data_IF_787369867374
#
_entry.id   IF_787369867374
#
_cell.length_a   1.000
_cell.length_b   1.000
_cell.length_c   1.000
_cell.angle_alpha   90.00
_cell.angle_beta   90.00
_cell.angle_gamma   90.00
#
_symmetry.space_group_name_H-M   'P 1'
#
loop_
_entity.id
_entity.type
_entity.pdbx_description
1 polymer ?
#
# COMPACT_ATOMS: atom_id res chain seq x y z
N UNK A 1 20.04 13.77 38.86
CA UNK A 1 18.67 13.62 38.37
C UNK A 1 18.44 13.86 37.00
N UNK A 2 18.28 12.62 36.10
CA UNK A 2 17.48 12.53 35.24
C UNK A 2 15.90 13.65 35.47
N UNK A 3 15.05 14.63 35.11
CA UNK A 3 13.69 14.99 35.22
C UNK A 3 12.89 14.16 34.18
N UNK A 4 11.85 13.36 35.20
CA UNK A 4 11.40 12.82 34.42
C UNK A 4 10.65 13.33 33.19
N UNK A 5 10.70 12.36 31.82
CA UNK A 5 9.85 13.15 30.96
C UNK A 5 8.68 13.62 31.10
N UNK A 6 8.52 14.94 30.78
CA UNK A 6 7.46 15.37 30.67
C UNK A 6 6.24 14.74 29.82
N UNK A 7 5.47 14.26 30.26
CA UNK A 7 3.86 13.68 29.90
C UNK A 7 3.60 14.65 28.76
N UNK A 8 4.09 14.28 27.32
CA UNK A 8 3.24 15.19 26.26
C UNK A 8 1.51 14.77 26.70
N UNK A 9 0.33 15.95 26.66
CA UNK A 9 -0.69 15.68 26.88
C UNK A 9 -1.40 16.32 25.40
N UNK A 10 -3.03 15.68 25.16
CA UNK A 10 -3.35 17.03 24.10
C UNK A 10 -3.21 18.45 24.46
N UNK A 11 -3.42 18.60 25.65
CA UNK A 11 -3.40 19.87 25.62
C UNK A 11 -2.05 20.67 25.58
N UNK A 12 -1.50 20.08 25.94
CA UNK A 12 0.26 20.78 25.36
C UNK A 12 0.38 20.84 24.03
N UNK A 13 0.12 19.63 23.59
CA UNK A 13 0.24 19.99 21.95
C UNK A 13 -0.90 20.55 21.56
N UNK A 14 -1.85 20.80 21.84
CA UNK A 14 -2.79 21.79 21.18
C UNK A 14 -2.16 23.51 21.71
N UNK A 15 -1.65 23.58 22.95
CA UNK A 15 -0.95 24.69 22.99
C UNK A 15 0.25 25.21 22.21
N UNK A 16 0.89 24.18 22.30
CA UNK A 16 1.99 24.39 21.14
C UNK A 16 1.99 25.06 19.41
N UNK A 17 0.78 24.12 19.41
CA UNK A 17 0.37 24.37 17.88
C UNK A 17 -0.11 26.01 18.34
N UNK A 18 -0.81 26.42 18.63
CA UNK A 18 -1.07 27.67 18.88
C UNK A 18 -0.67 28.38 18.60
N UNK A 19 0.72 27.83 19.65
CA UNK A 19 1.96 28.89 19.80
C UNK A 19 2.57 29.28 18.61
N UNK A 20 2.54 28.36 17.65
CA UNK A 20 3.63 28.18 16.45
C UNK A 20 2.57 28.72 15.28
N UNK A 21 1.42 29.31 15.34
CA UNK A 21 0.63 30.22 14.22
C UNK A 21 0.71 31.43 14.72
N UNK A 22 1.31 31.77 15.94
CA UNK A 22 1.71 33.44 16.14
C UNK A 22 3.06 33.88 15.91
N UNK A 23 3.61 32.82 15.02
CA UNK A 23 5.20 33.34 15.01
C UNK A 23 5.37 33.28 13.64
N UNK A 24 4.51 33.47 12.38
CA UNK A 24 4.38 33.54 11.28
C UNK A 24 5.65 33.04 10.66
N UNK A 25 6.21 31.88 10.55
CA UNK A 25 7.45 31.30 9.70
C UNK A 25 7.07 30.96 8.75
N UNK A 26 8.00 31.30 7.90
CA UNK A 26 7.85 30.46 6.06
C UNK A 26 8.34 29.47 6.30
N UNK A 27 7.52 28.08 5.66
CA UNK A 27 8.71 26.99 5.70
C UNK A 27 8.26 26.65 3.85
N UNK A 28 9.11 26.34 3.07
CA UNK A 28 9.54 25.62 2.24
C UNK A 28 8.57 24.13 1.95
N UNK A 29 7.68 24.46 0.90
CA UNK A 29 6.98 23.02 0.82
C UNK A 29 7.48 22.29 -0.28
N UNK A 30 7.66 21.02 -0.17
CA UNK A 30 8.23 19.91 -1.45
C UNK A 30 7.16 19.51 -2.20
N UNK A 31 7.40 19.68 -3.62
CA UNK A 31 6.73 19.04 -4.45
C UNK A 31 6.95 17.76 -5.07
N UNK A 32 8.44 17.39 -4.85
CA UNK A 32 8.64 16.42 -5.91
C UNK A 32 8.31 15.27 -4.91
N UNK A 33 7.83 14.03 -5.41
CA UNK A 33 7.51 12.56 -4.71
C UNK A 33 8.43 11.70 -5.38
N UNK A 34 9.65 11.28 -5.52
CA UNK A 34 10.20 10.49 -5.88
C UNK A 34 10.00 9.52 -4.65
N UNK A 35 10.08 8.65 -5.17
CA UNK A 35 10.29 6.32 -4.61
C UNK A 35 8.81 6.67 -4.03
N UNK A 36 8.29 7.47 -2.58
CA UNK A 36 6.95 7.78 -2.49
C UNK A 36 5.88 8.69 -2.78
N UNK A 37 5.08 7.88 -3.11
CA UNK A 37 3.69 8.46 -3.75
C UNK A 37 2.96 8.92 -2.20
N UNK A 38 1.96 10.29 -2.26
CA UNK A 38 1.68 10.48 -1.82
C UNK A 38 0.29 9.59 -0.98
N UNK A 39 -0.13 9.41 0.42
CA UNK A 39 -0.90 7.75 0.81
C UNK A 39 -2.62 7.88 0.29
N UNK A 40 -3.12 9.61 -0.25
CA UNK A 40 -3.97 9.73 -1.13
C UNK A 40 -4.16 9.14 -2.13
N UNK A 41 -2.84 8.94 -3.14
CA UNK A 41 -2.68 8.16 -4.10
C UNK A 41 -2.44 6.68 -3.89
N UNK A 42 -2.36 6.06 -3.19
CA UNK A 42 -2.33 4.60 -3.15
C UNK A 42 -3.79 4.10 -2.52
N UNK A 43 -4.58 4.97 -1.49
CA UNK A 43 -5.99 4.65 -1.29
C UNK A 43 -6.70 4.87 -2.80
N UNK A 44 -6.55 5.58 -3.45
CA UNK A 44 -7.18 5.74 -4.61
C UNK A 44 -6.95 4.51 -5.62
N UNK A 45 -5.50 4.39 -5.86
CA UNK A 45 -5.06 2.83 -6.34
C UNK A 45 -5.54 1.18 -5.84
N UNK A 46 -6.13 1.54 -4.17
CA UNK A 46 -7.06 0.69 -3.72
C UNK A 46 -8.00 0.83 -3.93
N UNK A 47 -8.34 1.38 -4.91
CA UNK A 47 -10.66 1.98 -4.80
C UNK A 47 -10.84 2.40 -3.55
N UNK A 48 -10.24 3.08 -2.84
CA UNK A 48 -11.25 3.70 -1.51
C UNK A 48 -10.55 5.38 -1.39
N UNK A 49 -10.63 5.97 -0.42
CA UNK A 49 -10.49 7.55 -0.05
C UNK A 49 -10.23 7.77 1.41
N UNK A 50 -9.62 8.72 1.94
CA UNK A 50 -9.47 9.00 2.83
C UNK A 50 -10.82 9.30 3.54
N UNK A 51 -11.89 9.88 3.17
CA UNK A 51 -13.09 9.93 3.23
C UNK A 51 -13.72 8.73 4.02
N UNK A 52 -13.78 7.28 3.06
CA UNK A 52 -14.41 6.12 3.51
C UNK A 52 -13.57 5.47 4.71
N UNK A 53 -12.23 6.23 4.61
CA UNK A 53 -11.56 5.58 6.12
C UNK A 53 -11.85 6.36 7.33
N UNK A 54 -12.15 7.51 7.30
CA UNK A 54 -12.32 8.53 8.21
C UNK A 54 -14.11 7.89 8.94
N UNK A 55 -15.15 7.74 7.64
CA UNK A 55 -16.27 7.55 7.88
C UNK A 55 -16.08 6.09 9.07
N UNK A 56 -14.99 5.14 8.23
CA UNK A 56 -15.49 3.72 9.30
C UNK A 56 -14.97 3.84 10.46
N UNK A 57 -13.68 4.62 10.60
CA UNK A 57 -13.07 5.36 11.57
C UNK A 57 -14.17 5.77 12.97
N UNK A 58 -14.90 6.72 12.12
CA UNK A 58 -15.97 7.37 13.13
C UNK A 58 -16.76 6.66 13.95
N UNK A 59 -17.23 5.19 12.68
CA UNK A 59 -18.40 4.42 13.19
C UNK A 59 -17.57 3.50 14.18
N UNK A 60 -16.37 3.44 14.69
CA UNK A 60 -15.64 3.11 15.99
C UNK A 60 -15.29 3.80 17.21
N UNK A 61 -15.13 5.33 16.49
CA UNK A 61 -14.52 5.97 17.49
C UNK A 61 -15.36 7.85 17.32
N UNK A 62 -16.67 7.38 17.76
CA UNK A 62 -17.80 8.75 17.24
C UNK A 62 -17.28 10.13 17.45
N UNK A 63 -16.04 10.26 18.48
CA UNK A 63 -15.36 11.18 18.76
C UNK A 63 -14.70 11.97 17.75
N UNK A 64 -14.10 11.24 16.57
CA UNK A 64 -13.42 11.67 15.55
C UNK A 64 -14.15 12.73 14.84
N UNK A 65 -13.51 13.79 14.08
CA UNK A 65 -14.29 15.24 13.84
C UNK A 65 -15.40 13.97 12.00
N UNK A 66 -16.30 14.87 11.54
CA UNK A 66 -16.67 14.09 10.57
C UNK A 66 -16.18 14.29 8.93
N UNK A 67 -16.48 13.49 8.14
CA UNK A 67 -15.53 13.80 6.98
C UNK A 67 -15.82 15.31 6.40
N UNK A 68 -17.00 15.67 6.32
CA UNK A 68 -17.14 16.97 6.28
C UNK A 68 -16.42 18.20 7.07
N UNK A 69 -16.26 17.78 8.12
CA UNK A 69 -15.42 18.89 9.08
C UNK A 69 -13.66 18.66 8.55
N UNK A 70 -13.23 17.27 8.05
CA UNK A 70 -12.01 17.23 7.91
C UNK A 70 -11.90 17.66 6.09
N UNK A 71 -12.41 17.85 5.46
CA UNK A 71 -12.71 18.37 4.27
C UNK A 71 -12.29 20.09 4.01
N UNK A 72 -13.25 20.26 4.83
CA UNK A 72 -13.47 21.92 5.64
C UNK A 72 -11.81 22.14 6.11
N UNK A 73 -11.04 21.85 6.51
CA UNK A 73 -9.88 21.68 7.28
C UNK A 73 -9.01 21.70 6.50
N UNK A 74 -8.72 20.65 5.53
CA UNK A 74 -7.93 20.35 4.19
C UNK A 74 -8.18 21.49 3.32
N UNK A 75 -8.96 21.96 3.27
CA UNK A 75 -9.93 23.13 1.72
C UNK A 75 -9.51 24.50 2.50
N UNK A 76 -8.98 24.67 4.18
CA UNK A 76 -8.86 25.92 4.66
C UNK A 76 -7.61 25.46 5.50
N UNK A 77 -6.47 25.87 4.58
CA UNK A 77 -4.95 25.14 5.21
C UNK A 77 -4.89 26.13 6.34
N UNK A 78 -4.96 27.54 5.77
CA UNK A 78 -4.62 28.59 6.45
C UNK A 78 -5.20 29.51 7.97
N UNK A 79 -6.73 28.24 8.16
CA UNK A 79 -7.30 28.40 9.49
C UNK A 79 -6.91 27.51 10.21
N UNK A 80 -6.29 27.68 11.58
CA UNK A 80 -6.10 26.95 12.34
C UNK A 80 -7.72 26.49 12.74
N UNK A 81 -7.45 25.25 13.18
CA UNK A 81 -8.95 24.21 13.70
C UNK A 81 -9.25 25.01 15.42
N UNK A 82 -10.38 24.53 15.49
CA UNK A 82 -10.72 25.66 17.12
C UNK A 82 -10.24 24.38 18.15
N UNK A 83 -9.98 24.73 18.91
CA UNK A 83 -8.93 23.69 20.06
C UNK A 83 -9.51 22.69 20.25
N UNK A 84 -11.03 22.61 20.34
CA UNK A 84 -12.05 21.84 20.71
C UNK A 84 -12.29 20.43 19.27
N UNK A 85 -11.97 20.90 18.24
CA UNK A 85 -11.69 20.43 16.92
C UNK A 85 -9.97 19.23 17.81
N UNK A 86 -9.20 20.49 17.80
CA UNK A 86 -7.83 19.68 17.86
C UNK A 86 -7.48 18.63 19.27
N UNK A 87 -8.22 18.85 20.36
CA UNK A 87 -8.67 18.10 21.52
C UNK A 87 -8.97 16.46 20.85
N UNK A 88 -10.12 16.96 19.88
CA UNK A 88 -10.84 15.17 19.31
C UNK A 88 -9.97 14.59 18.30
N UNK A 89 -8.84 15.44 17.08
CA UNK A 89 -8.05 15.19 16.52
C UNK A 89 -7.15 14.17 17.07
N UNK A 90 -6.31 14.52 18.20
CA UNK A 90 -5.33 14.57 18.78
C UNK A 90 -5.55 13.12 20.07
N UNK A 91 -7.01 13.10 20.25
CA UNK A 91 -7.30 12.30 21.26
C UNK A 91 -6.51 10.79 21.59
N UNK A 92 -6.27 10.24 20.67
CA UNK A 92 -6.17 8.98 20.28
C UNK A 92 -4.43 8.82 19.36
N UNK A 93 -3.72 10.22 19.55
CA UNK A 93 -2.56 10.33 18.73
C UNK A 93 -1.37 9.90 19.75
N UNK A 94 -0.37 9.11 19.15
CA UNK A 94 0.88 9.70 20.10
C UNK A 94 1.87 11.13 20.30
N UNK A 95 1.05 11.86 21.07
CA UNK A 95 1.09 13.03 21.44
C UNK A 95 2.51 13.42 21.27
N UNK A 96 3.41 12.59 22.30
CA UNK A 96 4.91 12.81 22.21
C UNK A 96 5.51 12.69 21.10
N UNK A 97 5.37 11.84 19.95
CA UNK A 97 5.34 11.82 18.69
C UNK A 97 5.22 12.94 17.68
N UNK A 98 3.76 12.86 17.63
CA UNK A 98 3.59 14.29 16.65
C UNK A 98 3.90 15.42 17.48
N UNK A 99 4.50 15.97 18.61
CA UNK A 99 5.12 16.92 18.93
C UNK A 99 6.69 17.16 19.03
N UNK A 100 7.44 15.81 18.62
CA UNK A 100 8.84 16.11 18.26
C UNK A 100 8.59 16.22 16.82
N UNK A 101 7.79 15.52 16.15
CA UNK A 101 8.02 15.33 14.89
C UNK A 101 7.92 17.32 14.49
N UNK A 102 6.66 17.72 15.11
CA UNK A 102 6.25 19.23 14.65
C UNK A 102 7.36 20.17 15.25
N UNK A 103 8.10 19.54 16.31
CA UNK A 103 9.51 20.41 16.84
C UNK A 103 10.75 20.22 15.61
N UNK A 104 10.62 18.89 15.00
CA UNK A 104 12.14 18.75 13.99
C UNK A 104 11.55 19.33 12.39
N UNK A 105 10.07 19.61 12.73
CA UNK A 105 9.56 20.42 11.16
C UNK A 105 10.01 21.74 11.42
N UNK A 106 9.79 22.47 12.41
CA UNK A 106 10.08 23.72 13.08
C UNK A 106 11.75 24.01 12.94
N UNK A 107 12.89 22.85 12.83
CA UNK A 107 14.37 22.73 12.71
C UNK A 107 14.28 22.81 11.30
N UNK A 108 13.66 22.41 10.60
CA UNK A 108 13.94 22.10 8.53
C UNK A 108 13.08 23.19 8.52
N UNK A 109 14.21 23.90 7.56
CA UNK A 109 13.14 25.15 6.89
C UNK A 109 12.27 24.97 5.46
N UNK A 110 11.71 23.29 5.68
CA UNK A 110 10.95 22.73 4.61
C UNK A 110 10.14 21.61 5.28
N UNK A 111 9.20 21.33 4.29
CA UNK A 111 8.02 20.49 4.83
C UNK A 111 7.97 19.72 3.40
N UNK A 112 7.66 18.24 3.61
CA UNK A 112 7.68 17.08 2.60
C UNK A 112 6.58 16.32 2.91
N UNK A 113 5.08 16.77 2.51
CA UNK A 113 3.70 15.71 2.93
C UNK A 113 3.48 14.56 2.98
N UNK A 114 4.41 14.01 1.97
CA UNK A 114 4.06 12.48 1.78
C UNK A 114 5.35 11.83 2.99
N UNK A 115 5.74 12.35 3.44
CA UNK A 115 6.96 11.77 4.85
C UNK A 115 5.69 12.09 6.09
N UNK A 116 4.98 12.80 6.23
CA UNK A 116 3.93 13.34 7.35
C UNK A 116 3.16 12.21 7.11
N UNK A 117 2.19 11.89 6.03
CA UNK A 117 1.17 10.99 5.70
C UNK A 117 1.77 8.99 5.82
N UNK A 118 2.69 9.25 5.42
CA UNK A 118 3.29 7.52 5.89
C UNK A 118 4.09 7.63 7.08
N UNK A 119 4.81 8.70 7.72
CA UNK A 119 4.91 8.29 9.35
C UNK A 119 3.59 8.13 10.31
N UNK A 120 2.39 9.28 10.13
CA UNK A 120 1.10 8.41 10.69
C UNK A 120 0.52 7.51 9.79
N UNK A 121 0.41 6.42 9.00
CA UNK A 121 0.14 5.68 8.41
C UNK A 121 1.25 4.77 9.20
N UNK A 122 2.11 4.61 9.04
CA UNK A 122 3.11 3.12 10.08
C UNK A 122 3.38 3.58 10.98
N UNK A 123 3.28 4.65 11.75
CA UNK A 123 3.09 4.57 13.29
C UNK A 123 1.38 4.17 13.68
N UNK A 124 0.14 4.32 12.56
CA UNK A 124 -0.78 3.33 12.60
C UNK A 124 -0.44 1.74 12.99
N UNK A 125 -1.36 1.43 13.88
CA UNK A 125 -1.53 -0.39 13.85
C UNK A 125 -1.63 -1.23 12.31
N UNK A 126 -0.57 -0.36 11.20
CA UNK A 126 -0.33 -1.22 9.78
C UNK A 126 0.57 -2.35 9.86
N UNK A 127 1.44 -2.38 10.99
CA UNK A 127 2.22 -3.35 11.01
C UNK A 127 1.77 -4.37 12.79
N UNK A 128 1.98 -5.24 12.87
CA UNK A 128 1.74 -5.90 14.39
C UNK A 128 3.33 -5.75 15.15
N UNK A 129 4.27 -6.11 14.54
CA UNK A 129 5.37 -5.90 14.93
C UNK A 129 6.61 -4.68 15.22
N UNK A 130 7.75 -4.22 15.67
CA UNK A 130 7.86 -2.77 15.50
C UNK A 130 9.06 -2.85 14.56
N UNK A 131 9.30 -4.12 14.14
CA UNK A 131 10.26 -4.31 13.35
C UNK A 131 10.32 -3.39 11.57
N UNK A 132 9.31 -3.58 11.46
CA UNK A 132 8.69 -3.19 9.46
C UNK A 132 8.33 -1.94 9.94
N UNK A 133 7.74 -1.23 11.18
CA UNK A 133 7.53 0.27 11.83
C UNK A 133 9.05 0.87 11.55
N UNK A 134 10.03 0.58 11.65
CA UNK A 134 11.20 1.01 12.03
C UNK A 134 12.16 1.24 11.17
N UNK A 135 11.64 0.02 10.45
CA UNK A 135 12.02 -0.01 9.14
C UNK A 135 11.96 0.92 8.22
N UNK A 136 10.68 1.10 7.77
CA UNK A 136 9.84 2.01 6.78
C UNK A 136 10.23 3.29 7.19
N UNK A 137 10.07 3.56 8.83
CA UNK A 137 10.67 5.02 9.38
C UNK A 137 11.60 5.31 8.53
N UNK A 138 12.61 5.14 8.61
CA UNK A 138 13.61 4.99 8.59
C UNK A 138 14.07 5.79 7.26
N UNK A 139 13.21 4.60 6.00
CA UNK A 139 13.21 4.73 4.24
C UNK A 139 12.03 6.06 4.00
N UNK A 140 11.44 6.49 4.95
CA UNK A 140 10.70 7.59 5.22
C UNK A 140 11.22 9.07 5.07
N UNK A 141 12.57 9.06 6.08
CA UNK A 141 13.30 9.38 6.57
C UNK A 141 14.06 10.42 5.52
N UNK A 142 15.14 8.97 4.87
CA UNK A 142 15.86 9.18 3.79
C UNK A 142 15.35 9.74 2.84
N UNK A 143 14.24 9.12 2.04
CA UNK A 143 13.19 9.62 0.64
C UNK A 143 12.70 10.61 1.30
N UNK A 144 12.81 11.72 2.29
CA UNK A 144 12.22 13.01 2.73
C UNK A 144 13.61 13.66 2.77
N UNK A 145 14.84 13.46 2.68
CA UNK A 145 16.18 14.11 2.29
C UNK A 145 16.71 14.13 0.90
N UNK A 146 16.15 13.07 0.15
CA UNK A 146 16.16 12.73 -1.04
C UNK A 146 15.37 14.22 -2.00
N UNK A 147 14.04 14.55 -1.59
CA UNK A 147 13.34 14.89 -2.35
C UNK A 147 13.41 16.24 -2.07
N UNK A 148 13.62 16.64 -0.04
CA UNK A 148 14.03 17.70 0.02
C UNK A 148 15.32 18.63 -0.44
N UNK A 149 16.57 18.02 -0.83
CA UNK A 149 18.24 18.07 -1.37
C UNK A 149 17.98 17.85 -2.33
N UNK A 150 18.09 16.50 -3.24
CA UNK A 150 18.90 15.99 -4.27
C UNK A 150 18.20 16.37 -5.67
N UNK A 151 16.48 16.11 -5.33
CA UNK A 151 15.03 16.37 -5.99
C UNK A 151 15.25 18.05 -5.90
N UNK A 152 15.68 19.12 -5.65
CA UNK A 152 15.36 20.56 -5.27
C UNK A 152 15.31 21.34 -6.56
N UNK A 153 14.37 22.19 -6.91
CA UNK A 153 14.09 22.47 -8.47
C UNK A 153 15.15 23.41 -8.43
N UNK A 154 16.35 23.74 -7.68
CA UNK A 154 17.45 24.62 -8.24
C UNK A 154 18.20 24.18 -8.62
N UNK A 155 18.32 22.70 -8.68
CA UNK A 155 19.66 21.86 -9.52
C UNK A 155 18.71 21.71 -10.60
N UNK A 156 19.90 21.50 -11.69
CA UNK A 156 19.55 21.34 -13.53
C UNK A 156 18.98 20.24 -12.98
N UNK A 157 17.91 19.34 -14.18
CA UNK A 157 17.43 18.46 -13.97
C UNK A 157 18.25 17.00 -14.36
N UNK A 158 19.07 17.25 -15.03
CA UNK A 158 20.61 16.19 -15.31
C UNK A 158 20.84 15.95 -13.96
N UNK A 159 21.17 16.81 -13.12
CA UNK A 159 21.89 16.98 -11.75
C UNK A 159 20.81 16.03 -10.51
N UNK A 160 19.27 16.61 -10.85
CA UNK A 160 18.64 15.38 -10.17
C UNK A 160 18.88 14.06 -10.49
N UNK A 161 18.40 13.91 -11.80
CA UNK A 161 18.63 12.16 -11.92
C UNK A 161 19.46 11.54 -11.64
N UNK A 162 20.65 12.43 -11.89
CA UNK A 162 22.17 11.94 -11.86
C UNK A 162 22.28 11.34 -10.18
N UNK A 163 21.68 12.39 -9.03
CA UNK A 163 22.03 12.24 -7.59
C UNK A 163 21.23 10.86 -7.66
N UNK A 164 19.30 10.98 -7.87
CA UNK A 164 18.90 10.17 -7.89
C UNK A 164 19.08 8.67 -8.28
N UNK A 165 19.61 8.34 -9.20
CA UNK A 165 20.26 7.14 -10.15
C UNK A 165 21.46 6.43 -9.09
N UNK A 166 22.05 7.18 -8.18
CA UNK A 166 23.03 7.56 -7.65
C UNK A 166 22.86 7.00 -6.25
N UNK A 167 21.59 7.24 -5.61
CA UNK A 167 20.48 7.80 -4.30
C UNK A 167 21.11 6.14 -3.51
N UNK A 168 22.08 5.80 -2.71
CA UNK A 168 21.51 4.73 -2.09
C UNK A 168 19.89 4.22 -1.44
N UNK A 169 18.83 5.15 -0.84
CA UNK A 169 17.83 4.38 -0.68
C UNK A 169 17.09 3.94 -2.27
N UNK A 170 17.42 4.86 -3.24
CA UNK A 170 17.00 4.40 -4.75
C UNK A 170 17.30 2.75 -4.89
N UNK A 171 18.61 2.68 -5.00
CA UNK A 171 19.14 1.41 -4.72
C UNK A 171 18.39 0.14 -3.90
N UNK A 172 18.06 0.66 -2.92
CA UNK A 172 17.68 -0.49 -1.61
C UNK A 172 16.17 -0.35 -1.95
N UNK A 173 15.43 0.96 -2.27
CA UNK A 173 13.86 0.14 -2.24
C UNK A 173 13.48 0.22 -3.92
N UNK A 174 13.64 1.28 -5.08
CA UNK A 174 13.72 1.23 -6.34
C UNK A 174 13.58 -0.52 -7.27
N UNK A 175 13.35 -0.51 -8.54
CA UNK A 175 12.98 -1.02 -9.08
C UNK A 175 15.07 -1.16 -10.24
N UNK A 176 15.37 -2.40 -9.77
CA UNK A 176 17.14 -2.39 -10.38
C UNK A 176 17.28 -2.14 -11.95
N UNK A 177 16.25 -3.11 -12.84
CA UNK A 177 16.19 -3.57 -14.23
C UNK A 177 16.00 -1.77 -14.71
N UNK A 178 14.92 -1.22 -14.44
CA UNK A 178 14.78 0.39 -14.96
C UNK A 178 16.07 1.17 -14.56
N UNK A 179 16.52 1.29 -13.82
CA UNK A 179 17.60 1.99 -12.94
C UNK A 179 18.88 1.64 -13.90
N UNK A 180 18.97 0.56 -14.41
CA UNK A 180 20.41 0.23 -15.10
C UNK A 180 20.13 1.23 -16.59
N UNK A 181 18.97 1.32 -17.12
CA UNK A 181 18.68 2.18 -18.02
C UNK A 181 19.15 3.45 -18.38
N UNK A 182 18.61 4.02 -16.93
CA UNK A 182 18.67 5.45 -16.77
C UNK A 182 20.10 5.81 -16.72
N UNK A 183 21.28 4.63 -16.20
CA UNK A 183 22.69 5.63 -15.85
C UNK A 183 22.79 5.57 -17.24
N UNK A 184 22.98 5.22 -18.35
CA UNK A 184 23.09 4.70 -19.87
C UNK A 184 22.58 5.91 -20.75
N UNK A 185 21.04 6.26 -20.00
CA UNK A 185 20.85 7.35 -20.83
C UNK A 185 21.07 8.88 -20.52
N UNK A 186 21.34 9.01 -18.87
CA UNK A 186 21.70 10.65 -18.58
C UNK A 186 23.08 10.91 -19.08
N UNK A 187 23.65 10.09 -19.73
CA UNK A 187 24.99 10.65 -20.43
C UNK A 187 25.03 11.03 -21.32
N UNK A 188 23.30 10.85 -22.81
CA UNK A 188 23.25 11.06 -23.54
C UNK A 188 22.51 12.33 -24.07
N UNK A 189 21.69 12.81 -22.73
CA UNK A 189 20.43 13.52 -23.16
C UNK A 189 20.98 15.19 -22.17
N UNK A 190 20.44 15.91 -22.84
CA UNK A 190 20.60 17.76 -22.09
C UNK A 190 19.37 18.05 -21.13
N UNK A 191 19.37 18.48 -20.53
CA UNK A 191 18.61 19.01 -19.21
C UNK A 191 17.34 19.25 -19.97
N UNK A 192 16.61 19.88 -21.32
CA UNK A 192 15.26 19.69 -22.04
C UNK A 192 15.08 18.63 -22.05
N UNK A 193 15.53 17.05 -22.49
CA UNK A 193 15.41 16.26 -22.66
C UNK A 193 15.16 15.40 -22.39
N UNK A 194 15.65 15.21 -21.33
CA UNK A 194 15.52 14.42 -19.77
C UNK A 194 14.44 14.65 -19.44
N UNK A 195 13.47 15.49 -19.21
CA UNK A 195 12.57 15.85 -18.10
C UNK A 195 11.34 15.04 -19.19
N UNK A 196 11.46 14.87 -20.54
CA UNK A 196 10.29 14.24 -21.57
C UNK A 196 10.94 12.63 -21.96
N UNK A 197 11.81 12.31 -21.58
CA UNK A 197 12.42 11.25 -22.22
C UNK A 197 11.62 9.57 -21.47
N UNK A 198 10.97 8.52 -22.01
CA UNK A 198 10.20 7.76 -21.82
C UNK A 198 11.18 7.24 -20.91
N UNK A 199 12.44 6.79 -20.61
CA UNK A 199 13.12 6.13 -19.35
C UNK A 199 13.35 6.41 -18.29
N UNK A 200 13.31 7.67 -18.46
CA UNK A 200 13.66 8.75 -16.97
C UNK A 200 11.93 8.67 -16.22
N UNK A 201 10.72 8.61 -16.89
CA UNK A 201 9.37 8.96 -16.44
C UNK A 201 9.30 7.22 -15.99
N UNK A 202 9.90 5.94 -16.91
CA UNK A 202 9.47 4.75 -16.53
C UNK A 202 10.34 4.77 -15.17
N UNK A 203 11.45 4.97 -15.09
CA UNK A 203 12.35 4.96 -13.80
C UNK A 203 11.16 5.14 -12.92
N UNK A 204 10.19 6.74 -12.70
CA UNK A 204 10.07 6.93 -11.05
C UNK A 204 8.91 6.50 -11.08
N UNK A 205 7.92 6.11 -12.21
CA UNK A 205 6.86 4.82 -12.13
C UNK A 205 7.43 3.64 -11.45
N UNK A 206 8.58 3.02 -11.96
CA UNK A 206 8.67 1.65 -11.84
C UNK A 206 9.28 1.75 -10.26
N UNK A 207 9.82 2.72 -9.93
CA UNK A 207 10.89 2.93 -8.49
C UNK A 207 9.72 2.87 -7.69
N UNK A 208 8.41 3.66 -7.55
CA UNK A 208 7.13 4.05 -6.75
C UNK A 208 6.03 2.64 -6.21
N UNK A 209 5.98 2.16 -7.93
CA UNK A 209 5.26 0.38 -7.65
C UNK A 209 6.34 -0.37 -7.08
N UNK A 210 7.44 -0.30 -7.36
CA UNK A 210 8.83 -1.54 -6.82
C UNK A 210 8.47 -0.92 -5.46
N UNK A 211 8.49 0.06 -4.39
CA UNK A 211 8.50 0.38 -3.06
C UNK A 211 7.48 -0.09 -3.03
N UNK A 212 5.57 0.41 -3.29
CA UNK A 212 4.25 -0.39 -2.93
C UNK A 212 4.43 -2.03 -3.19
N UNK A 213 5.28 -2.85 -4.02
CA UNK A 213 5.35 -3.97 -3.76
C UNK A 213 6.32 -4.46 -2.82
N UNK A 214 7.31 -3.80 -2.41
CA UNK A 214 8.06 -4.09 -0.86
C UNK A 214 7.05 -3.45 0.50
N UNK A 215 6.59 -2.67 0.40
CA UNK A 215 5.83 -2.71 1.19
C UNK A 215 4.36 -3.55 1.77
N UNK A 216 3.84 -3.93 0.11
CA UNK A 216 3.45 -5.09 0.44
C UNK A 216 3.66 -6.71 0.94
N UNK A 217 5.06 -6.89 1.00
CA UNK A 217 6.08 -8.06 1.53
C UNK A 217 6.08 -8.11 3.04
N UNK A 218 6.34 -6.81 2.98
CA UNK A 218 6.66 -6.72 4.73
C UNK A 218 5.35 -6.91 5.52
N UNK A 219 4.17 -6.25 4.45
CA UNK A 219 2.76 -6.38 5.41
C UNK A 219 2.20 -7.96 5.93
N UNK A 220 2.79 -8.44 4.21
CA UNK A 220 2.51 -10.22 4.22
C UNK A 220 3.43 -10.82 4.95
N UNK A 221 4.59 -10.39 5.24
CA UNK A 221 5.50 -11.08 6.17
C UNK A 221 4.81 -10.65 7.52
N UNK A 222 4.82 -10.35 7.75
CA UNK A 222 4.50 -9.51 9.48
C UNK A 222 3.26 -10.07 9.62
N UNK A 223 2.25 -10.23 8.93
CA UNK A 223 1.42 -11.52 9.19
C UNK A 223 1.60 -12.89 9.29
N UNK A 224 2.21 -13.27 8.12
CA UNK A 224 2.81 -14.90 8.56
C UNK A 224 3.47 -14.91 9.47
N UNK A 225 4.54 -14.07 10.10
CA UNK A 225 5.05 -14.40 11.14
C UNK A 225 4.05 -13.88 12.72
N UNK A 226 3.20 -13.70 12.93
CA UNK A 226 1.94 -13.48 13.56
C UNK A 226 1.32 -14.80 13.78
N UNK A 227 0.85 -15.69 12.29
CA UNK A 227 0.44 -17.05 12.47
C UNK A 227 1.53 -18.35 12.30
N UNK A 228 2.75 -17.67 12.60
CA UNK A 228 3.67 -18.40 12.19
C UNK A 228 3.52 -20.19 12.74
N UNK A 229 2.60 -20.68 13.65
CA UNK A 229 2.40 -21.68 14.41
C UNK A 229 1.61 -22.49 12.96
N UNK A 230 0.54 -21.51 12.95
CA UNK A 230 -0.46 -22.25 11.51
C UNK A 230 0.37 -22.11 10.26
N UNK A 231 1.35 -21.97 10.14
CA UNK A 231 2.07 -21.70 8.90
C UNK A 231 2.81 -22.78 8.76
N UNK A 232 3.83 -23.18 10.27
CA UNK A 232 4.63 -24.49 10.09
C UNK A 232 3.91 -25.80 9.97
N UNK A 233 2.43 -25.28 10.27
CA UNK A 233 1.74 -27.04 11.45
C UNK A 233 1.06 -27.36 9.56
N UNK A 234 0.84 -26.12 8.54
CA UNK A 234 0.17 -26.57 7.56
C UNK A 234 1.38 -26.76 6.28
N UNK A 235 2.32 -26.71 6.36
CA UNK A 235 3.97 -26.85 5.83
C UNK A 235 3.98 -25.46 4.83
N UNK A 236 3.74 -24.54 5.23
CA UNK A 236 3.94 -23.13 4.17
C UNK A 236 5.03 -22.27 4.84
N UNK A 237 5.87 -22.34 5.34
CA UNK A 237 7.16 -22.20 5.71
C UNK A 237 7.99 -21.12 4.70
N UNK A 238 7.92 -22.21 3.32
CA UNK A 238 8.81 -21.70 2.06
C UNK A 238 7.88 -21.86 1.00
N UNK A 239 6.84 -21.07 1.38
CA UNK A 239 5.75 -20.37 0.42
C UNK A 239 5.90 -18.92 1.03
N UNK A 240 6.29 -18.25 -0.80
CA UNK A 240 5.80 -16.97 -1.22
C UNK A 240 4.40 -16.33 -0.90
N UNK A 241 3.92 -16.10 0.14
CA UNK A 241 2.59 -15.67 -0.48
C UNK A 241 2.07 -14.75 -1.58
N UNK A 242 1.02 -14.75 -2.02
CA UNK A 242 0.49 -13.90 -3.34
C UNK A 242 1.64 -14.05 -4.29
N UNK A 243 2.40 -15.04 -4.62
CA UNK A 243 3.50 -14.73 -5.53
C UNK A 243 2.72 -15.33 -6.78
N UNK A 244 1.59 -16.12 -6.68
CA UNK A 244 1.09 -16.80 -7.90
C UNK A 244 0.17 -15.91 -8.50
N UNK A 245 -0.40 -14.67 -7.34
CA UNK A 245 -1.28 -13.55 -7.85
C UNK A 245 -0.45 -12.76 -9.03
N UNK A 246 0.62 -12.10 -8.61
CA UNK A 246 2.04 -11.39 -9.32
C UNK A 246 1.89 -11.79 -10.51
N UNK A 247 1.65 -10.67 -11.63
CA UNK A 247 1.88 -9.88 -13.18
C UNK A 247 3.15 -11.37 -13.50
N UNK A 248 3.09 -11.93 -14.41
CA UNK A 248 4.20 -12.89 -14.77
C UNK A 248 3.82 -13.28 -16.59
N UNK A 249 4.33 -13.46 -16.95
CA UNK A 249 4.54 -13.91 -18.18
C UNK A 249 4.46 -15.68 -17.97
N UNK A 250 3.76 -16.21 -18.72
CA UNK A 250 3.21 -17.58 -18.64
C UNK A 250 3.98 -18.00 -19.88
N UNK A 251 4.96 -19.18 -19.33
CA UNK A 251 6.23 -19.73 -20.23
C UNK A 251 5.38 -20.56 -21.06
N UNK A 252 4.36 -21.04 -21.29
CA UNK A 252 3.53 -21.67 -21.88
C UNK A 252 2.79 -21.26 -23.19
N UNK A 253 2.08 -19.56 -23.11
CA UNK A 253 1.41 -19.06 -23.52
C UNK A 253 2.25 -17.75 -24.23
N UNK A 254 3.21 -17.35 -23.36
CA UNK A 254 4.34 -16.55 -23.68
C UNK A 254 3.26 -15.02 -23.18
N UNK A 255 2.20 -15.75 -22.78
CA UNK A 255 1.28 -13.62 -22.21
C UNK A 255 1.69 -13.56 -21.59
N UNK A 256 0.56 -12.37 -20.63
CA UNK A 256 0.54 -12.06 -18.92
C UNK A 256 -0.59 -12.64 -18.51
N UNK A 257 -0.11 -13.43 -17.52
CA UNK A 257 -1.53 -14.11 -16.69
C UNK A 257 -2.38 -12.87 -16.17
N UNK A 258 -3.11 -13.42 -16.00
CA UNK A 258 -4.27 -12.49 -15.29
C UNK A 258 -4.55 -12.53 -14.02
N UNK A 259 -4.15 -11.65 -13.30
CA UNK A 259 -3.82 -11.24 -11.93
C UNK A 259 -5.60 -11.27 -10.66
N UNK A 260 -6.26 -11.01 -11.73
CA UNK A 260 -7.64 -11.01 -10.77
C UNK A 260 -8.48 -12.85 -11.06
N UNK A 261 -7.74 -13.35 -12.18
CA UNK A 261 -8.03 -14.72 -12.24
C UNK A 261 -7.51 -15.46 -11.29
N UNK A 262 -6.27 -15.30 -11.16
CA UNK A 262 -5.11 -15.85 -10.51
C UNK A 262 -5.91 -16.08 -9.51
N UNK A 263 -6.21 -14.48 -8.48
CA UNK A 263 -6.77 -14.45 -7.15
C UNK A 263 -7.78 -15.18 -7.02
N UNK A 264 -9.03 -14.83 -7.89
CA UNK A 264 -10.55 -15.80 -7.94
C UNK A 264 -9.63 -17.71 -8.19
N UNK A 265 -8.94 -17.90 -8.89
CA UNK A 265 -8.24 -19.53 -8.88
C UNK A 265 -7.66 -19.72 -7.61
N UNK A 266 -7.33 -18.85 -6.51
CA UNK A 266 -6.65 -18.82 -5.08
C UNK A 266 -7.76 -19.57 -4.34
N UNK A 267 -9.03 -18.42 -4.33
CA UNK A 267 -9.59 -18.07 -3.43
C UNK A 267 -10.66 -19.36 -3.85
N UNK A 268 -11.12 -19.98 -5.28
CA UNK A 268 -11.87 -21.04 -5.12
C UNK A 268 -11.30 -22.12 -4.90
N UNK A 269 -9.93 -22.67 -4.91
CA UNK A 269 -9.01 -23.76 -4.12
C UNK A 269 -9.28 -23.92 -2.94
N UNK A 270 -9.55 -22.54 -2.39
CA UNK A 270 -9.78 -22.83 -0.94
C UNK A 270 -11.25 -23.36 -0.58
N UNK A 271 -12.17 -23.28 -1.44
CA UNK A 271 -13.72 -24.11 -1.51
C UNK A 271 -13.22 -25.66 -1.83
N UNK A 272 -12.47 -25.55 -2.46
CA UNK A 272 -12.50 -27.80 -2.92
C UNK A 272 -12.30 -27.65 -4.70
N UNK A 273 -12.30 -26.57 -5.24
CA UNK A 273 -12.19 -26.22 -6.49
C UNK A 273 -11.15 -27.35 -7.27
N UNK A 274 -12.00 -28.13 -8.29
CA UNK A 274 -10.84 -29.45 -8.71
C UNK A 274 -10.41 -29.40 -10.10
N UNK A 275 -10.42 -28.23 -10.15
CA UNK A 275 -10.34 -27.41 -11.61
C UNK A 275 -11.24 -27.93 -12.76
N UNK A 276 -12.16 -28.45 -12.56
CA UNK A 276 -13.26 -29.07 -13.45
C UNK A 276 -14.00 -28.53 -14.49
N UNK A 277 -13.71 -27.52 -14.31
CA UNK A 277 -14.74 -26.10 -14.91
C UNK A 277 -14.09 -24.76 -14.67
N UNK A 278 -14.00 -23.73 -15.22
CA UNK A 278 -13.49 -22.31 -15.09
C UNK A 278 -13.41 -22.24 -13.26
N UNK A 279 -13.09 -21.38 -12.72
CA UNK A 279 -13.26 -20.69 -11.05
C UNK A 279 -14.21 -20.33 -11.47
N UNK A 280 -14.45 -18.78 -12.12
CA UNK A 280 -15.91 -18.23 -11.97
C UNK A 280 -16.63 -18.61 -12.37
N UNK A 281 -17.36 -20.11 -12.46
CA UNK A 281 -18.48 -20.31 -13.06
C UNK A 281 -18.89 -21.43 -11.50
N UNK A 282 -17.71 -21.73 -11.01
CA UNK A 282 -17.41 -22.57 -9.42
C UNK A 282 -17.62 -21.80 -8.78
N UNK A 283 -17.22 -20.40 -8.74
CA UNK A 283 -17.15 -19.43 -7.43
C UNK A 283 -18.74 -18.81 -7.75
N UNK A 284 -19.07 -18.75 -8.81
CA UNK A 284 -20.36 -18.08 -9.41
C UNK A 284 -21.51 -18.67 -8.53
N UNK A 285 -21.72 -19.99 -8.73
CA UNK A 285 -22.71 -21.11 -8.20
C UNK A 285 -22.09 -20.99 -6.82
N UNK A 286 -21.61 -21.15 -6.21
CA UNK A 286 -21.18 -21.13 -4.93
C UNK A 286 -21.77 -19.75 -4.45
N UNK A 287 -21.27 -18.66 -4.39
CA UNK A 287 -21.77 -17.23 -3.96
C UNK A 287 -23.10 -17.13 -4.34
N UNK A 288 -24.06 -17.75 -5.24
CA UNK A 288 -25.33 -18.11 -4.89
C UNK A 288 -25.87 -18.95 -4.15
N UNK A 289 -25.24 -19.74 -4.24
CA UNK A 289 -25.63 -20.56 -3.01
C UNK A 289 -25.90 -20.10 -1.75
N UNK A 290 -24.55 -19.35 -1.04
CA UNK A 290 -24.88 -18.89 0.29
C UNK A 290 -24.80 -17.53 -0.10
N UNK A 291 -26.00 -16.81 -0.79
CA UNK A 291 -25.95 -15.51 -0.29
C UNK A 291 -27.35 -14.97 0.12
N UNK A 292 -27.80 -14.06 0.87
CA UNK A 292 -28.71 -14.05 1.87
C UNK A 292 -29.70 -13.35 0.44
N UNK A 293 -29.32 -12.78 -0.23
CA UNK A 293 -30.38 -12.34 -1.51
C UNK A 293 -30.51 -13.87 -2.18
N UNK A 294 -31.68 -14.25 -1.53
CA UNK A 294 -32.20 -16.20 -2.62
C UNK A 294 -33.07 -15.53 -4.09
N UNK A 295 -32.92 -14.07 -4.28
CA UNK A 295 -33.68 -13.48 -6.10
C UNK A 295 -32.31 -13.97 -7.09
N UNK A 296 -30.43 -13.90 -6.31
CA UNK A 296 -30.17 -13.97 -7.23
C UNK A 296 -29.19 -15.15 -8.12
N UNK A 297 -29.64 -15.02 -9.23
CA UNK A 297 -29.18 -16.13 -10.04
C UNK A 297 -27.28 -16.74 -10.16
N UNK A 298 -27.11 -17.68 -10.19
CA UNK A 298 -25.65 -17.67 -10.14
C UNK A 298 -25.61 -17.68 -11.96
N UNK A 299 -26.15 -17.23 -13.13
CA UNK A 299 -26.11 -16.87 -14.14
C UNK A 299 -25.66 -15.30 -14.01
N UNK A 300 -26.14 -14.46 -13.17
CA UNK A 300 -25.61 -13.18 -12.84
C UNK A 300 -24.44 -12.95 -12.26
N UNK A 301 -24.01 -13.94 -11.28
CA UNK A 301 -22.64 -13.93 -10.28
C UNK A 301 -21.77 -14.39 -11.39
N UNK A 302 -21.88 -15.10 -11.96
CA UNK A 302 -20.69 -15.89 -12.86
C UNK A 302 -20.27 -14.70 -14.31
N UNK A 303 -21.47 -13.97 -14.74
CA UNK A 303 -21.16 -13.01 -15.54
C UNK A 303 -20.71 -11.89 -14.96
N UNK A 304 -21.11 -11.67 -13.49
CA UNK A 304 -20.01 -10.82 -12.94
C UNK A 304 -18.68 -10.78 -12.30
N UNK A 305 -18.16 -12.09 -12.17
CA UNK A 305 -17.09 -12.66 -12.29
C UNK A 305 -16.30 -12.66 -13.60
N UNK A 306 -17.06 -12.71 -14.42
CA UNK A 306 -16.52 -12.25 -15.83
C UNK A 306 -16.05 -11.06 -15.85
N UNK A 307 -17.23 -10.35 -15.86
CA UNK A 307 -16.61 -8.72 -15.86
C UNK A 307 -15.56 -8.32 -15.12
N UNK A 308 -15.56 -8.94 -14.00
CA UNK A 308 -13.75 -8.79 -13.38
C UNK A 308 -12.54 -9.12 -14.06
N UNK A 309 -12.35 -10.13 -14.67
CA UNK A 309 -11.43 -10.90 -14.93
C UNK A 309 -10.97 -10.16 -16.44
N UNK A 310 -12.27 -9.50 -17.02
CA UNK A 310 -12.05 -8.65 -18.05
C UNK A 310 -11.97 -6.55 -18.35
N UNK A 311 -12.38 -6.77 -16.85
CA UNK A 311 -11.77 -5.14 -16.24
C UNK A 311 -12.94 -4.78 -16.74
N UNK A 312 -14.31 -5.47 -17.27
CA UNK A 312 -15.19 -4.09 -17.65
C UNK A 312 -16.31 -3.52 -16.77
N UNK A 313 -17.00 -2.75 -16.80
CA UNK A 313 -17.93 -2.41 -16.17
C UNK A 313 -17.77 -1.49 -14.32
N UNK A 314 -16.38 -1.05 -14.71
CA UNK A 314 -15.66 -0.31 -13.34
C UNK A 314 -14.88 -1.68 -12.38
N UNK A 315 -14.61 -0.79 -11.43
CA UNK A 315 -14.09 -1.81 -10.47
C UNK A 315 -14.92 -2.74 -9.42
N UNK A 316 -14.85 -3.77 -8.95
CA UNK A 316 -15.10 -4.35 -8.19
C UNK A 316 -15.46 -3.54 -6.41
N UNK A 317 -16.73 -3.18 -6.34
CA UNK A 317 -16.95 -2.63 -4.76
C UNK A 317 -16.15 -3.47 -3.66
N UNK A 318 -15.66 -2.84 -2.69
CA UNK A 318 -15.05 -3.87 -1.46
C UNK A 318 -15.90 -4.96 -0.71
N UNK A 319 -16.83 -3.89 -0.59
CA UNK A 319 -18.28 -4.81 -0.05
C UNK A 319 -19.04 -6.23 -0.55
N UNK A 320 -18.26 -5.93 -2.36
CA UNK A 320 -18.88 -7.09 -3.03
C UNK A 320 -17.87 -8.05 -3.41
N UNK A 321 -16.47 -7.96 -3.02
CA UNK A 321 -15.41 -8.76 -2.90
C UNK A 321 -15.30 -9.32 -1.53
N UNK A 322 -16.02 -8.80 -0.58
CA UNK A 322 -16.10 -9.48 1.17
C UNK A 322 -17.51 -10.28 1.17
N UNK A 323 -18.42 -10.13 0.09
CA UNK A 323 -19.58 -11.09 -0.10
C UNK A 323 -19.04 -12.47 -0.79
N UNK A 324 -18.65 -12.45 -1.79
CA UNK A 324 -17.93 -13.74 -2.26
C UNK A 324 -17.13 -14.28 -1.58
N UNK A 325 -15.85 -13.52 -0.93
CA UNK A 325 -14.89 -14.34 0.21
C UNK A 325 -15.71 -14.99 1.16
N UNK A 326 -16.69 -13.70 2.06
CA UNK A 326 -17.66 -14.88 2.99
C UNK A 326 -18.19 -16.09 2.13
N UNK A 327 -19.22 -15.98 1.03
CA UNK A 327 -19.48 -17.38 0.81
C UNK A 327 -18.24 -18.89 0.38
N UNK A 328 -17.04 -18.11 0.14
CA UNK A 328 -15.72 -19.02 0.24
C UNK A 328 -15.91 -19.84 1.62
N UNK A 329 -15.69 -18.84 2.45
CA UNK A 329 -15.48 -19.03 3.85
C UNK A 329 -16.29 -19.56 4.93
N UNK A 330 -17.40 -19.45 4.33
CA UNK A 330 -18.74 -20.59 5.02
C UNK A 330 -18.45 -21.62 4.35
N UNK A 331 -18.03 -22.32 3.32
CA UNK A 331 -17.78 -23.62 2.33
C UNK A 331 -16.75 -24.04 2.73
N UNK A 332 -15.43 -23.43 3.19
CA UNK A 332 -14.61 -23.89 3.82
C UNK A 332 -14.67 -24.48 5.21
N UNK A 333 -15.15 -23.88 6.03
CA UNK A 333 -15.38 -24.18 7.15
C UNK A 333 -16.21 -25.54 6.85
N UNK A 334 -17.38 -25.32 6.35
CA UNK A 334 -18.17 -26.48 6.10
C UNK A 334 -17.33 -27.68 5.80
N UNK A 335 -15.89 -27.63 4.42
CA UNK A 335 -15.26 -28.74 4.07
C UNK A 335 -14.56 -29.37 5.37
N UNK A 336 -13.74 -28.52 6.25
CA UNK A 336 -13.34 -28.93 7.34
C UNK A 336 -14.05 -29.37 8.53
N UNK A 337 -15.21 -29.03 8.27
CA UNK A 337 -16.05 -29.47 9.71
C UNK A 337 -15.57 -28.74 10.83
N UNK A 338 -15.27 -27.65 10.17
CA UNK A 338 -15.09 -26.20 11.51
C UNK A 338 -16.39 -24.78 11.19
N UNK A 339 -16.46 -25.05 12.75
CA UNK A 339 -17.37 -23.84 12.73
C UNK A 339 -17.18 -22.46 12.08
N UNK A 340 -17.89 -22.18 11.81
CA UNK A 340 -17.96 -20.82 10.42
C UNK A 340 -17.66 -19.62 11.73
N UNK A 341 -18.14 -19.53 13.26
CA UNK A 341 -18.37 -18.07 13.49
C UNK A 341 -16.27 -17.96 13.94
N UNK A 342 -16.31 -17.00 14.00
CA UNK A 342 -14.71 -16.46 14.10
C UNK A 342 -13.89 -16.12 13.04
N UNK A 343 -14.32 -16.48 11.88
CA UNK A 343 -13.96 -16.59 10.49
C UNK A 343 -13.49 -15.28 9.69
N UNK A 344 -14.37 -13.86 10.44
CA UNK A 344 -14.54 -12.58 9.67
C UNK A 344 -12.77 -11.88 9.06
N UNK A 345 -12.59 -12.42 10.30
CA UNK A 345 -10.73 -11.76 9.99
C UNK A 345 -9.94 -12.38 8.23
N UNK A 346 -10.43 -13.98 8.64
CA UNK A 346 -10.30 -14.64 7.48
C UNK A 346 -10.55 -13.85 5.51
N UNK A 347 -12.28 -14.00 6.18
CA UNK A 347 -12.81 -13.64 5.05
C UNK A 347 -12.76 -12.38 4.57
N UNK A 348 -11.80 -11.50 5.74
CA UNK A 348 -11.80 -9.65 5.24
C UNK A 348 -10.19 -10.04 4.43
N UNK A 349 -9.17 -10.82 4.79
CA UNK A 349 -7.89 -11.37 4.18
C UNK A 349 -8.18 -11.60 3.12
N UNK A 350 -9.19 -12.56 2.52
CA UNK A 350 -9.40 -13.36 1.24
C UNK A 350 -10.13 -12.06 0.13
N UNK A 351 -10.41 -10.89 0.62
CA UNK A 351 -11.59 -9.77 -0.07
C UNK A 351 -10.46 -9.22 -0.45
N UNK A 352 -9.20 -8.65 0.45
CA UNK A 352 -8.25 -8.29 0.26
C UNK A 352 -7.00 -9.05 -0.58
N UNK A 353 -7.43 -9.84 -0.90
CA UNK A 353 -6.23 -10.90 -1.89
C UNK A 353 -6.99 -10.39 -2.97
N UNK A 354 -8.33 -10.44 -3.01
CA UNK A 354 -8.77 -10.26 -4.39
C UNK A 354 -8.68 -9.04 -4.78
N UNK A 355 -8.81 -7.81 -4.19
CA UNK A 355 -8.28 -6.60 -4.17
C UNK A 355 -7.04 -6.60 -4.51
N UNK A 356 -5.94 -7.21 -4.37
CA UNK A 356 -4.29 -6.94 -4.24
C UNK A 356 -4.56 -7.25 -6.25
N UNK A 357 -5.41 -8.56 -6.09
CA UNK A 357 -5.38 -9.10 -7.68
C UNK A 357 -6.05 -8.51 -8.70
N UNK A 358 -7.17 -8.03 -8.46
CA UNK A 358 -8.00 -6.79 -9.49
C UNK A 358 -6.94 -5.23 -9.62
N UNK A 359 -6.22 -4.98 -8.28
CA UNK A 359 -5.03 -3.96 -8.43
C UNK A 359 -3.95 -3.93 -9.29
N UNK A 360 -3.55 -4.83 -9.52
CA UNK A 360 -2.20 -5.96 -9.94
C UNK A 360 -2.31 -5.60 -11.39
N UNK A 361 -4.00 -6.08 -11.61
CA UNK A 361 -4.18 -6.36 -13.45
C UNK A 361 -4.54 -5.11 -13.93
N UNK A 362 -4.57 -3.86 -13.24
CA UNK A 362 -4.83 -2.63 -13.42
C UNK A 362 -3.37 -1.70 -13.58
N UNK A 363 -2.74 -1.99 -12.54
CA UNK A 363 -1.01 -1.78 -12.51
C UNK A 363 -0.31 -2.36 -13.52
N UNK A 364 -0.35 -3.47 -14.18
CA UNK A 364 0.27 -4.41 -14.95
C UNK A 364 -0.55 -3.63 -16.45
N UNK A 365 -1.88 -3.35 -16.27
CA UNK A 365 -2.20 -2.16 -17.76
C UNK A 365 -1.56 -1.18 -18.05
N UNK A 366 -1.78 -0.64 -17.09
CA UNK A 366 -1.07 0.98 -17.12
C UNK A 366 0.33 1.09 -17.54
N UNK A 367 1.29 0.22 -16.85
CA UNK A 367 2.50 0.03 -17.02
C UNK A 367 2.59 -0.63 -18.57
N UNK A 368 2.03 -1.87 -19.20
CA UNK A 368 1.89 -1.58 -20.93
C UNK A 368 1.37 -0.11 -21.79
N UNK A 369 0.73 0.12 -21.19
CA UNK A 369 -0.05 1.73 -21.68
C UNK A 369 1.38 2.66 -21.73
N UNK A 370 1.86 2.96 -20.94
CA UNK A 370 2.82 3.85 -20.58
C UNK A 370 3.96 3.06 -21.86
N UNK A 371 4.16 2.23 -22.43
CA UNK A 371 5.11 1.90 -23.04
C UNK A 371 6.00 0.74 -22.39
N UNK A 372 5.72 0.68 -21.13
CA UNK A 372 6.67 -0.42 -20.25
C UNK A 372 7.51 -1.45 -20.94
N UNK A 373 8.93 -1.54 -20.80
CA UNK A 373 9.54 -2.84 -21.18
C UNK A 373 8.73 -4.28 -20.46
N UNK A 374 8.74 -5.08 -20.85
CA UNK A 374 7.89 -6.75 -20.27
C UNK A 374 8.65 -6.92 -18.89
N UNK A 375 10.61 -7.07 -19.14
CA UNK A 375 11.38 -6.89 -18.08
C UNK A 375 11.48 -5.66 -16.85
N UNK A 376 11.33 -4.69 -17.62
CA UNK A 376 11.07 -3.64 -16.25
C UNK A 376 9.62 -4.00 -15.50
N UNK A 377 8.96 -4.55 -16.24
CA UNK A 377 7.67 -5.04 -15.44
C UNK A 377 7.72 -6.17 -14.30
N UNK A 378 8.37 -6.94 -14.95
CA UNK A 378 9.07 -8.23 -14.28
C UNK A 378 9.56 -7.62 -13.14
N UNK A 379 10.68 -7.11 -13.62
CA UNK A 379 11.75 -6.55 -12.14
C UNK A 379 11.23 -5.66 -11.17
N UNK A 380 9.69 -4.81 -11.30
CA UNK A 380 8.15 -4.97 -10.21
C UNK A 380 7.95 -5.66 -9.64
N UNK A 381 8.05 -6.45 -10.08
CA UNK A 381 7.46 -7.92 -9.36
C UNK A 381 8.23 -8.74 -8.39
N UNK A 382 9.36 -8.71 -8.92
CA UNK A 382 10.20 -9.33 -8.15
C UNK A 382 11.05 -8.59 -6.74
N UNK A 383 10.67 -7.13 -7.12
CA UNK A 383 10.65 -6.31 -5.61
C UNK A 383 9.84 -7.07 -4.64
N UNK A 384 8.86 -7.66 -4.69
CA UNK A 384 8.22 -8.19 -4.01
C UNK A 384 8.48 -9.80 -3.20
N UNK A 385 9.03 -10.22 -4.05
CA UNK A 385 9.71 -11.92 -3.99
C UNK A 385 11.08 -11.34 -3.24
N UNK A 386 11.92 -10.87 -3.52
CA UNK A 386 12.95 -10.45 -2.65
C UNK A 386 12.74 -9.68 -1.76
N UNK A 387 11.95 -8.71 -1.53
CA UNK A 387 11.88 -8.35 -0.09
C UNK A 387 10.87 -9.24 1.21
N UNK A 388 9.99 -10.00 0.26
CA UNK A 388 9.57 -11.23 1.76
C UNK A 388 10.43 -11.46 2.19
N UNK A 389 11.77 -12.29 1.51
CA UNK A 389 12.50 -13.25 2.04
C UNK A 389 13.34 -11.83 3.21
N UNK A 390 13.53 -10.83 2.71
CA UNK A 390 14.57 -10.03 3.42
C UNK A 390 13.61 -9.65 4.81
N UNK A 391 12.33 -9.56 4.79
CA UNK A 391 10.91 -9.05 5.76
C UNK A 391 11.34 -10.06 6.94
N UNK A 392 11.16 -11.28 6.08
CA UNK A 392 11.00 -12.85 6.71
C UNK A 392 12.32 -12.81 8.00
N UNK A 393 13.66 -12.41 7.20
CA UNK A 393 15.01 -13.09 7.40
C UNK A 393 14.97 -11.43 8.96
N UNK A 394 14.07 -10.64 8.88
CA UNK A 394 14.30 -9.36 9.52
C UNK A 394 13.56 -9.86 10.76
N UNK A 395 12.62 -10.36 10.34
CA UNK A 395 11.45 -10.80 11.43
C UNK A 395 11.58 -12.36 12.30
N UNK A 396 12.72 -12.91 12.39
CA UNK A 396 13.38 -13.94 12.85
C UNK A 396 12.96 -15.20 12.76
N UNK A 397 12.35 -15.36 11.12
CA UNK A 397 11.96 -16.30 10.53
C UNK A 397 12.52 -16.37 9.13
N UNK A 398 13.74 -16.57 8.82
CA UNK A 398 14.02 -16.92 7.54
C UNK A 398 13.80 -17.62 6.75
N UNK A 399 13.68 -18.05 5.10
CA UNK A 399 13.08 -18.80 4.76
C UNK A 399 14.58 -19.75 4.02
N UNK A 400 14.66 -20.84 4.20
CA UNK A 400 15.95 -21.75 3.78
C UNK A 400 16.05 -22.17 2.36
N UNK A 401 15.57 -21.79 1.28
CA UNK A 401 15.48 -21.55 -0.17
C UNK A 401 15.88 -20.06 -0.99
N UNK A 402 16.38 -20.00 -1.68
CA UNK A 402 17.16 -18.61 -2.09
C UNK A 402 15.88 -17.79 -2.98
#
# INVERSE_FOLDING_TARGET
MESPPLLVSVETLCDFIQALDSEQRTIRVINSNALLMPVEAVLHLLDTSLKEVLSNARQQKPFVPSDKTIAKLISEPHHLPSRGTLLRLFRDTPHQEVLQNLIDEGRKDYSWQPAHEWRALLTSRLFINQVPCDFWIGIVRDAELLNAVDMHIDRSVTAQFQAYAKSPIVERVGCPTVRACLHARLDELRDEEIANDEITQHVIIADRVAVLMRMLAWMVADTVVDIWEMTVRDGMEEVTPLNSILPAIEPISGEWNNSTTCALEHLAKQAGWEQKQRAITFLGNLWARHNHDRNTEASSRIRLLRNWEQRKKGRPQFGTLKSLAHAVTIEKARLSDEPFEGNEGYTWTQAVILRIGETLSLIRQGLVDVGMDAEHIIGIMDAYRWEYRFARTALGKPMTSP
#
